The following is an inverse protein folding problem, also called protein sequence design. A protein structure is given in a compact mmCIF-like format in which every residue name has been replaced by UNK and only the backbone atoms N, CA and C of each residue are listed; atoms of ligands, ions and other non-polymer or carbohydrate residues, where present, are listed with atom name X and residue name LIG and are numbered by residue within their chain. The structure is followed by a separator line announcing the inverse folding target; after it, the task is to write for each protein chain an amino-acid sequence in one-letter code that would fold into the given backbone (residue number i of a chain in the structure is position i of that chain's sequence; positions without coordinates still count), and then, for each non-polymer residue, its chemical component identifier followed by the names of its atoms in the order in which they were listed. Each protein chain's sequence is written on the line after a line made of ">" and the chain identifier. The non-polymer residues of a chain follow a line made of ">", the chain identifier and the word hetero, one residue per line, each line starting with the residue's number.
data_IF_386378215344
#
_entry.id   IF_386378215344
#
_cell.length_a   1.000
_cell.length_b   1.000
_cell.length_c   1.000
_cell.angle_alpha   90.00
_cell.angle_beta   90.00
_cell.angle_gamma   90.00
#
_symmetry.space_group_name_H-M   'P 1'
#
loop_
_entity.id
_entity.type
_entity.pdbx_description
1 polymer ?
#
# COMPACT_ATOMS: atom_id res chain seq x y z
N UNK A 1 -19.18 -15.39 -12.29
CA UNK A 1 -18.29 -16.26 -12.13
C UNK A 1 -17.72 -15.54 -10.23
N UNK A 2 -18.41 -16.84 -9.62
CA UNK A 2 -17.49 -16.27 -7.97
C UNK A 2 -16.57 -17.13 -7.53
N UNK A 3 -15.54 -16.51 -7.19
CA UNK A 3 -13.85 -17.55 -6.84
C UNK A 3 -13.91 -17.34 -5.42
N UNK A 4 -13.42 -18.04 -5.17
CA UNK A 4 -12.78 -17.95 -2.58
C UNK A 4 -11.59 -17.79 -2.97
N UNK A 5 -10.68 -16.56 -2.34
CA UNK A 5 -9.34 -17.01 -2.69
C UNK A 5 -8.76 -16.54 -1.48
N UNK A 6 -8.20 -17.77 -1.03
CA UNK A 6 -7.27 -18.15 0.58
C UNK A 6 -6.69 -16.85 0.96
N UNK A 7 -6.79 -16.33 1.62
CA UNK A 7 -5.37 -15.10 2.49
C UNK A 7 -5.18 -14.70 3.19
N UNK A 8 -4.96 -13.24 3.92
CA UNK A 8 -4.89 -12.99 5.01
C UNK A 8 -4.91 -11.47 4.71
N UNK A 9 -5.47 -11.00 5.71
CA UNK A 9 -6.10 -8.99 5.88
C UNK A 9 -4.50 -8.50 6.14
N UNK A 10 -4.45 -7.77 5.40
CA UNK A 10 -3.13 -6.50 5.48
C UNK A 10 -3.05 -5.31 5.89
N UNK A 11 -4.47 -5.21 6.54
CA UNK A 11 -4.91 -3.78 7.34
C UNK A 11 -4.22 -3.23 8.46
N UNK A 12 -3.17 -4.58 9.15
CA UNK A 12 -2.86 -4.29 10.36
C UNK A 12 -1.44 -5.75 10.29
N UNK A 13 -0.66 -5.50 11.39
CA UNK A 13 0.36 -6.34 11.82
C UNK A 13 -0.32 -8.21 12.45
N UNK A 14 -1.76 -7.98 12.94
CA UNK A 14 -2.36 -9.51 13.25
C UNK A 14 -2.28 -10.50 11.79
N UNK A 15 -2.30 -10.39 10.59
CA UNK A 15 -2.43 -11.17 9.37
C UNK A 15 -3.33 -11.80 9.85
N UNK A 16 -4.75 -11.56 9.77
CA UNK A 16 -5.98 -12.88 10.32
C UNK A 16 -6.03 -13.14 9.28
N UNK A 17 -6.60 -14.92 8.75
CA UNK A 17 -6.61 -15.21 7.83
C UNK A 17 -7.98 -15.25 7.35
N UNK A 18 -8.09 -14.91 5.76
CA UNK A 18 -9.17 -14.67 5.09
C UNK A 18 -9.60 -15.58 4.05
N UNK A 19 -11.10 -15.48 3.64
CA UNK A 19 -11.49 -15.95 2.80
C UNK A 19 -12.07 -15.32 1.79
N UNK A 20 -11.76 -14.73 1.03
CA UNK A 20 -11.60 -13.08 -0.10
C UNK A 20 -13.00 -14.12 -0.99
N UNK A 21 -13.73 -13.02 -1.38
CA UNK A 21 -14.76 -13.53 -1.87
C UNK A 21 -15.05 -12.51 -3.63
N UNK A 22 -14.99 -12.99 -4.37
CA UNK A 22 -14.50 -12.43 -5.81
C UNK A 22 -15.56 -12.55 -6.94
N UNK A 23 -16.19 -11.52 -7.16
CA UNK A 23 -17.46 -12.23 -8.35
C UNK A 23 -17.36 -11.34 -9.61
N UNK A 24 -16.46 -11.58 -10.40
CA UNK A 24 -16.04 -11.47 -12.21
C UNK A 24 -15.10 -10.33 -11.75
N UNK A 25 -14.09 -10.21 -10.98
CA UNK A 25 -12.72 -10.16 -10.55
C UNK A 25 -13.11 -8.57 -9.51
N UNK A 26 -14.53 -8.72 -9.13
CA UNK A 26 -14.43 -7.58 -7.63
C UNK A 26 -15.00 -8.35 -6.97
N UNK A 27 -13.39 -7.49 -5.76
CA UNK A 27 -14.01 -7.87 -3.97
C UNK A 27 -14.81 -7.69 -3.39
N UNK A 28 -15.83 -8.45 -3.15
CA UNK A 28 -17.40 -8.33 -2.75
C UNK A 28 -17.61 -8.76 -0.72
N UNK A 29 -16.60 -9.77 -0.68
CA UNK A 29 -16.85 -9.70 0.59
C UNK A 29 -15.45 -10.39 1.34
N UNK A 30 -14.96 -10.33 2.64
CA UNK A 30 -13.70 -10.74 3.53
C UNK A 30 -14.34 -11.42 4.86
N UNK A 31 -14.42 -12.92 4.45
CA UNK A 31 -14.87 -13.52 5.74
C UNK A 31 -13.86 -14.06 6.52
N UNK A 32 -13.69 -14.89 8.06
CA UNK A 32 -12.72 -15.52 8.56
C UNK A 32 -12.36 -16.74 7.67
N UNK A 33 -11.25 -17.18 7.92
CA UNK A 33 -10.77 -18.47 7.30
C UNK A 33 -10.34 -19.21 8.77
N UNK A 34 -11.41 -19.95 9.45
CA UNK A 34 -11.03 -20.94 10.85
C UNK A 34 -9.73 -21.56 10.78
N UNK A 35 -9.81 -22.07 9.35
CA UNK A 35 -8.36 -23.31 8.86
C UNK A 35 -6.69 -22.30 9.03
N UNK A 36 -6.85 -20.89 9.48
CA UNK A 36 -5.52 -19.81 9.87
C UNK A 36 -5.31 -19.91 10.94
N UNK A 37 -4.23 -20.18 11.42
CA UNK A 37 -3.52 -19.96 12.98
C UNK A 37 -4.66 -18.54 13.57
N UNK A 38 -4.85 -17.77 12.83
CA UNK A 38 -5.39 -15.62 13.47
C UNK A 38 -6.78 -15.75 13.22
N UNK A 39 -7.52 -16.90 12.04
CA UNK A 39 -8.29 -17.01 11.09
C UNK A 39 -9.86 -16.86 11.90
N UNK A 40 -10.10 -17.31 13.08
CA UNK A 40 -10.98 -17.84 13.63
C UNK A 40 -12.19 -16.53 13.95
N UNK A 41 -11.50 -15.03 13.54
CA UNK A 41 -12.36 -14.08 13.84
C UNK A 41 -11.47 -13.33 12.99
N UNK A 42 -12.70 -12.67 12.58
CA UNK A 42 -11.74 -10.74 11.82
C UNK A 42 -12.32 -9.63 12.20
N UNK A 43 -11.57 -8.09 12.33
CA UNK A 43 -12.21 -6.87 13.04
C UNK A 43 -12.58 -6.75 12.06
N UNK A 44 -13.72 -5.34 12.26
CA UNK A 44 -14.52 -4.69 11.67
C UNK A 44 -13.56 -3.84 10.38
N UNK A 45 -12.23 -3.54 10.17
CA UNK A 45 -11.63 -2.90 9.51
C UNK A 45 -11.06 -4.35 7.91
N UNK A 46 -11.19 -5.23 8.72
CA UNK A 46 -11.43 -6.55 7.51
C UNK A 46 -12.29 -6.82 6.81
N UNK A 47 -13.16 -6.69 7.45
CA UNK A 47 -14.74 -6.86 6.17
C UNK A 47 -14.73 -5.69 5.93
N UNK A 48 -14.60 -4.63 6.56
CA UNK A 48 -14.70 -3.38 5.39
C UNK A 48 -13.61 -3.03 4.36
N UNK A 49 -12.75 -4.05 3.54
CA UNK A 49 -11.62 -3.94 2.57
C UNK A 49 -12.36 -3.92 1.60
N UNK A 50 -13.52 -4.34 1.22
CA UNK A 50 -14.00 -4.11 -0.26
C UNK A 50 -14.45 -2.76 -0.16
N UNK A 51 -14.68 -2.07 0.77
CA UNK A 51 -14.73 -0.11 0.80
C UNK A 51 -13.53 -0.05 -0.07
N UNK A 52 -12.62 -0.25 0.87
CA UNK A 52 -11.09 0.57 0.61
C UNK A 52 -10.83 -0.07 -0.72
N UNK A 53 -11.08 -0.65 -1.26
CA UNK A 53 -10.34 -1.09 -2.86
C UNK A 53 -10.97 -0.73 -3.50
N UNK A 54 -12.12 -0.63 -3.21
CA UNK A 54 -13.32 -0.21 -4.42
C UNK A 54 -13.40 1.61 -4.53
N UNK A 55 -12.43 2.28 -3.34
CA UNK A 55 -12.83 3.81 -2.59
C UNK A 55 -12.88 4.60 -3.97
N UNK A 56 -13.92 5.75 -4.59
CA UNK A 56 -13.84 6.32 -5.56
C UNK A 56 -12.04 7.50 -5.48
N UNK A 57 -12.16 7.73 -3.93
CA UNK A 57 -10.76 8.31 -3.96
C UNK A 57 -9.16 7.42 -4.14
N UNK A 58 -9.38 6.11 -4.13
CA UNK A 58 -8.23 5.76 -3.88
C UNK A 58 -7.30 5.97 -5.47
N UNK A 59 -6.12 5.95 -5.09
CA UNK A 59 -5.22 6.32 -6.31
C UNK A 59 -5.14 5.31 -6.77
N UNK A 60 -4.64 4.91 -8.34
CA UNK A 60 -4.73 4.01 -9.19
C UNK A 60 -3.46 4.39 -10.24
N UNK A 61 -2.72 5.54 -10.41
CA UNK A 61 -2.05 6.01 -10.74
C UNK A 61 -1.19 6.42 -10.43
N UNK A 62 0.32 6.67 -10.40
CA UNK A 62 1.11 7.30 -9.60
C UNK A 62 1.40 9.02 -10.08
N UNK A 63 1.37 10.11 -9.35
CA UNK A 63 0.72 11.58 -9.27
C UNK A 63 2.00 12.23 -8.90
N UNK A 64 2.94 13.45 -9.86
CA UNK A 64 3.61 13.74 -9.68
C UNK A 64 3.21 15.46 -9.48
N UNK A 65 3.84 16.33 -8.37
CA UNK A 65 3.46 17.71 -8.02
C UNK A 65 3.89 18.30 -9.15
N UNK A 66 3.16 19.45 -9.54
CA UNK A 66 3.91 20.56 -10.49
C UNK A 66 4.16 21.57 -9.92
N UNK A 67 3.25 21.69 -8.23
CA UNK A 67 4.06 23.03 -7.78
C UNK A 67 5.59 22.76 -6.55
N UNK A 68 5.84 23.59 -5.97
CA UNK A 68 6.83 23.88 -5.32
C UNK A 68 6.11 23.60 -4.03
N UNK A 69 6.63 22.51 -2.99
CA UNK A 69 6.36 21.73 -1.67
C UNK A 69 5.76 23.04 -1.03
N UNK A 70 5.98 23.95 -0.92
CA UNK A 70 5.61 25.12 -0.14
C UNK A 70 3.78 25.71 -0.32
N UNK A 71 3.63 25.65 -1.86
CA UNK A 71 2.47 25.74 -2.23
C UNK A 71 0.94 25.48 -1.75
N UNK A 72 0.47 25.91 -1.14
CA UNK A 72 -0.89 26.03 -0.47
C UNK A 72 -1.97 24.95 -1.55
N UNK A 73 -1.72 25.32 -2.49
CA UNK A 73 -2.55 24.29 -3.84
C UNK A 73 -1.60 22.96 -4.16
N UNK A 74 -1.68 22.31 -3.71
CA UNK A 74 -0.73 21.23 -4.59
C UNK A 74 -1.15 20.59 -5.52
N UNK A 75 -1.08 21.01 -7.16
CA UNK A 75 -1.18 20.11 -7.99
C UNK A 75 -0.62 19.01 -8.89
N UNK A 76 -1.27 18.03 -9.01
CA UNK A 76 -1.21 16.58 -9.61
C UNK A 76 -0.87 16.98 -10.77
N UNK A 77 -0.40 15.86 -11.34
CA UNK A 77 -0.19 15.45 -12.88
C UNK A 77 -0.22 13.50 -12.70
N UNK A 78 -0.87 12.93 -13.49
CA UNK A 78 -0.78 11.59 -13.60
C UNK A 78 0.99 11.59 -14.38
N UNK A 79 1.36 10.57 -13.87
CA UNK A 79 2.98 10.10 -14.80
C UNK A 79 2.51 8.46 -14.90
N UNK A 80 3.64 7.76 -15.59
CA UNK A 80 3.80 6.62 -15.89
C UNK A 80 4.34 5.90 -15.09
N UNK A 81 4.28 4.84 -14.45
CA UNK A 81 5.59 4.43 -13.88
C UNK A 81 6.83 4.10 -13.84
N UNK A 82 6.91 4.23 -15.53
CA UNK A 82 8.51 4.11 -15.72
C UNK A 82 9.30 5.70 -15.10
N UNK A 83 8.34 6.65 -15.69
CA UNK A 83 8.65 8.40 -15.40
C UNK A 83 8.97 8.03 -14.08
N UNK A 84 7.99 7.82 -13.27
CA UNK A 84 8.11 8.20 -11.51
C UNK A 84 8.92 7.06 -11.15
N UNK A 85 9.29 5.90 -11.52
CA UNK A 85 10.54 5.27 -10.77
C UNK A 85 11.81 5.76 -11.41
N UNK A 86 12.03 6.20 -12.54
CA UNK A 86 13.22 7.13 -13.12
C UNK A 86 13.71 7.73 -12.60
N UNK A 87 12.33 9.17 -12.25
CA UNK A 87 12.53 10.38 -11.77
C UNK A 87 12.77 10.56 -10.13
N UNK A 88 12.39 9.14 -9.59
CA UNK A 88 12.50 8.96 -8.23
C UNK A 88 14.27 8.59 -7.78
N UNK A 89 14.72 7.50 -8.60
CA UNK A 89 15.69 6.81 -8.89
C UNK A 89 16.84 7.54 -8.82
N UNK A 90 16.62 8.83 -9.97
CA UNK A 90 17.46 9.44 -10.30
C UNK A 90 17.71 10.18 -9.18
N UNK A 91 16.83 10.91 -8.39
CA UNK A 91 16.86 12.24 -7.31
C UNK A 91 17.61 11.38 -6.30
N UNK A 92 17.41 10.12 -5.70
CA UNK A 92 17.94 8.99 -4.89
C UNK A 92 19.31 9.16 -5.22
N UNK A 93 19.85 8.99 -6.40
CA UNK A 93 21.35 8.73 -6.69
C UNK A 93 21.83 10.33 -6.67
N UNK A 94 21.49 11.47 -7.43
CA UNK A 94 21.96 12.58 -7.25
C UNK A 94 21.94 12.96 -5.64
N UNK A 95 21.04 12.50 -4.38
CA UNK A 95 21.13 13.04 -3.10
C UNK A 95 22.32 12.20 -2.49
N UNK A 96 22.73 10.78 -3.03
CA UNK A 96 24.03 9.69 -2.68
C UNK A 96 24.87 10.17 -2.86
N UNK A 97 25.03 11.22 -3.99
CA UNK A 97 25.91 11.86 -4.76
C UNK A 97 27.35 12.76 -3.87
N UNK A 98 25.80 13.42 -3.39
CA UNK A 98 26.38 14.84 -2.78
C UNK A 98 26.69 14.68 -0.96
N UNK A 99 25.90 13.27 -0.51
CA UNK A 99 25.80 13.84 0.79
C UNK A 99 25.81 12.36 1.29
N UNK A 100 26.11 10.91 0.66
CA UNK A 100 26.42 10.13 1.07
C UNK A 100 24.88 9.62 1.27
N UNK A 101 25.30 7.84 1.05
CA UNK A 101 23.57 7.50 1.84
C UNK A 101 22.63 7.53 2.46
N UNK A 102 23.46 7.99 3.70
CA UNK A 102 23.14 8.81 5.06
C UNK A 102 22.20 9.81 4.81
N UNK A 103 21.93 10.41 3.52
CA UNK A 103 20.97 11.62 3.02
C UNK A 103 20.02 11.22 3.06
N UNK A 104 19.87 10.04 2.93
CA UNK A 104 17.96 9.20 2.73
C UNK A 104 17.66 8.46 3.59
N UNK A 105 16.06 8.76 4.54
CA UNK A 105 15.77 8.72 5.11
C UNK A 105 14.79 7.53 5.07
N UNK A 106 14.22 6.66 5.48
CA UNK A 106 13.07 5.57 5.54
C UNK A 106 12.33 6.07 6.39
N UNK A 107 10.92 6.50 6.44
CA UNK A 107 9.82 6.71 7.30
C UNK A 107 9.22 5.91 7.44
N UNK A 108 9.19 5.08 9.23
CA UNK A 108 8.58 4.06 9.73
C UNK A 108 7.84 4.32 10.60
N UNK A 109 6.49 3.98 10.80
CA UNK A 109 5.67 5.04 12.11
C UNK A 109 5.40 3.49 12.77
N UNK A 110 4.81 2.68 12.51
CA UNK A 110 4.63 1.28 12.77
C UNK A 110 4.19 0.30 12.23
N UNK A 111 4.68 -0.82 12.89
CA UNK A 111 4.52 -2.44 11.56
C UNK A 111 2.60 -2.58 11.43
N UNK A 112 1.66 -1.77 12.07
CA UNK A 112 0.59 -1.60 11.52
C UNK A 112 -0.03 -0.62 10.52
N UNK A 113 0.59 0.77 10.41
CA UNK A 113 0.17 1.12 9.47
C UNK A 113 1.03 2.01 8.59
N UNK A 114 2.33 0.94 7.95
CA UNK A 114 3.10 1.33 7.18
C UNK A 114 3.50 0.16 6.18
N UNK A 115 3.24 0.47 4.92
CA UNK A 115 3.53 -0.93 4.26
C UNK A 115 5.09 -1.09 3.56
N UNK A 116 5.72 -0.17 4.54
CA UNK A 116 6.86 -0.11 4.47
C UNK A 116 7.94 -1.84 5.60
N UNK A 117 6.85 -2.35 6.36
CA UNK A 117 7.17 -3.22 7.41
C UNK A 117 7.15 -4.10 6.32
N UNK A 118 6.41 -4.72 5.18
CA UNK A 118 6.97 -5.71 4.64
C UNK A 118 8.25 -5.45 3.97
N UNK A 119 8.79 -4.26 3.83
CA UNK A 119 9.96 -4.25 2.91
C UNK A 119 10.81 -3.89 3.70
N UNK A 120 11.08 -4.05 4.83
CA UNK A 120 11.97 -3.60 5.91
C UNK A 120 13.23 -4.37 5.43
N UNK A 121 13.42 -5.80 5.63
CA UNK A 121 14.20 -6.75 5.46
C UNK A 121 15.48 -5.95 3.96
N UNK A 122 14.39 -5.22 2.80
CA UNK A 122 15.22 -4.65 1.99
C UNK A 122 15.61 -3.78 2.06
N UNK A 123 15.52 -2.86 3.17
CA UNK A 123 15.47 -1.57 3.26
C UNK A 123 17.11 -1.60 4.64
N UNK A 124 16.69 -2.22 5.48
CA UNK A 124 17.52 -2.70 6.94
C UNK A 124 18.30 -3.70 6.61
#
# INVERSE_FOLDING_TARGET
>A
MIEEKVGFCTLCKSRCGTINVVENGWLKKVVPNPDHPTGKAICLKGRSAPEVVHNSRRLTAPLRRTTPKSDPDPRWMEISWDEALDEIGDRLKDHVARGGPESIAFAVTSGSSSPLSDSTYWIL
#
